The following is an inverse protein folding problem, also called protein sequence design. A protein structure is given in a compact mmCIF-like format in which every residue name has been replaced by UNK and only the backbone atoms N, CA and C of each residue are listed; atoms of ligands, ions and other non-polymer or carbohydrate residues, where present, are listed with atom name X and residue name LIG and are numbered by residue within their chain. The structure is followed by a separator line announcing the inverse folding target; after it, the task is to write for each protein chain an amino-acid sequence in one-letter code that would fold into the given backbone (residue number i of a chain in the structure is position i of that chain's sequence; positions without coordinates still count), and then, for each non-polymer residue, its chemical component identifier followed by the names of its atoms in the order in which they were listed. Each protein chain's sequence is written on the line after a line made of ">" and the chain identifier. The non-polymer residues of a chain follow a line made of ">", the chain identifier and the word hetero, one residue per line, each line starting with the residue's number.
data_IF_506043650016
#
_entry.id   IF_506043650016
#
_cell.length_a   1.000
_cell.length_b   1.000
_cell.length_c   1.000
_cell.angle_alpha   90.00
_cell.angle_beta   90.00
_cell.angle_gamma   90.00
#
_symmetry.space_group_name_H-M   'P 1'
#
loop_
_entity.id
_entity.type
_entity.pdbx_description
1 polymer ?
#
# COMPACT_ATOMS: atom_id res chain seq x y z
N UNK A 1 -12.94 5.46 -19.94
CA UNK A 1 -12.01 4.38 -19.42
C UNK A 1 -12.39 2.84 -20.46
N UNK A 2 -11.21 2.41 -21.04
CA UNK A 2 -11.31 0.84 -21.52
C UNK A 2 -11.88 -0.58 -20.52
N UNK A 3 -12.36 -1.44 -21.66
CA UNK A 3 -12.63 -2.74 -21.15
C UNK A 3 -11.09 -3.12 -20.38
N UNK A 4 -10.09 -3.32 -20.78
CA UNK A 4 -8.82 -3.90 -20.48
C UNK A 4 -8.52 -3.08 -19.56
N UNK A 5 -8.38 -1.58 -19.07
CA UNK A 5 -8.13 -0.63 -18.12
C UNK A 5 -8.86 -0.78 -16.64
N UNK A 6 -10.38 -1.27 -16.76
CA UNK A 6 -11.06 -1.65 -16.53
C UNK A 6 -10.49 -2.94 -15.38
N UNK A 7 -11.01 -4.33 -16.57
CA UNK A 7 -10.20 -5.38 -15.74
C UNK A 7 -8.68 -5.11 -14.99
N UNK A 8 -7.69 -4.74 -15.34
CA UNK A 8 -6.90 -4.52 -15.02
C UNK A 8 -6.94 -3.90 -13.56
N UNK A 9 -7.71 -2.71 -12.76
CA UNK A 9 -7.79 -1.47 -11.84
C UNK A 9 -7.85 -2.23 -10.79
N UNK A 10 -9.21 -3.36 -11.02
CA UNK A 10 -10.00 -3.73 -10.57
C UNK A 10 -9.84 -5.45 -10.39
N UNK A 11 -9.97 -5.79 -11.38
CA UNK A 11 -9.83 -7.20 -11.22
C UNK A 11 -8.59 -8.15 -10.98
N UNK A 12 -7.18 -7.58 -11.35
CA UNK A 12 -5.89 -7.79 -11.03
C UNK A 12 -5.23 -6.67 -9.81
N UNK A 13 -5.23 -5.42 -9.98
CA UNK A 13 -4.74 -4.68 -8.53
C UNK A 13 -6.17 -4.62 -7.62
N UNK A 14 -7.10 -5.32 -7.82
CA UNK A 14 -8.52 -4.79 -6.80
C UNK A 14 -8.34 -6.54 -6.49
N UNK A 15 -8.86 -7.31 -6.75
CA UNK A 15 -9.45 -8.56 -5.97
C UNK A 15 -8.16 -9.49 -6.00
N UNK A 16 -7.18 -9.40 -7.02
CA UNK A 16 -5.92 -9.98 -7.24
C UNK A 16 -4.99 -9.70 -5.65
N UNK A 17 -5.01 -8.19 -6.12
CA UNK A 17 -3.89 -7.99 -5.02
C UNK A 17 -4.70 -8.43 -3.54
N UNK A 18 -6.09 -7.98 -3.27
CA UNK A 18 -6.57 -8.59 -2.19
C UNK A 18 -6.26 -10.03 -1.51
N UNK A 19 -6.23 -11.03 -2.67
CA UNK A 19 -6.11 -12.62 -2.24
C UNK A 19 -4.62 -12.65 -1.35
N UNK A 20 -3.75 -11.77 -2.72
CA UNK A 20 -2.58 -11.98 -2.87
C UNK A 20 -2.27 -11.79 -1.19
N UNK A 21 -2.25 -9.88 -0.78
CA UNK A 21 -1.47 -9.70 0.09
C UNK A 21 -2.57 -10.19 1.83
N UNK A 22 -3.81 -10.29 1.61
CA UNK A 22 -4.72 -11.47 2.76
C UNK A 22 -3.96 -12.44 2.83
N UNK A 23 -3.07 -13.55 1.74
CA UNK A 23 -2.46 -14.65 2.10
C UNK A 23 -1.42 -14.45 2.52
N UNK A 24 -0.91 -13.34 2.08
CA UNK A 24 0.55 -12.75 2.89
C UNK A 24 0.54 -12.63 4.60
N UNK A 25 -0.52 -11.41 4.53
CA UNK A 25 -0.78 -11.25 5.75
C UNK A 25 -1.29 -12.14 6.71
N UNK A 26 -1.94 -13.31 6.55
CA UNK A 26 -2.51 -14.93 7.12
C UNK A 26 -1.15 -15.99 7.31
N UNK A 27 -0.14 -15.71 6.55
CA UNK A 27 1.29 -16.24 6.42
C UNK A 27 1.98 -16.08 7.67
N UNK A 28 2.21 -14.71 7.60
CA UNK A 28 3.26 -14.07 8.64
C UNK A 28 2.21 -14.31 9.80
N UNK A 29 1.20 -13.59 10.15
CA UNK A 29 0.06 -13.92 11.24
C UNK A 29 0.49 -15.46 11.99
N UNK A 30 0.28 -16.38 10.98
CA UNK A 30 0.43 -18.27 11.48
C UNK A 30 1.63 -18.37 11.77
N UNK A 31 2.33 -17.59 11.30
CA UNK A 31 4.34 -17.90 11.81
C UNK A 31 4.20 -17.47 13.38
N UNK A 32 3.61 -16.47 13.27
CA UNK A 32 4.30 -15.25 14.82
C UNK A 32 3.01 -16.16 15.88
N UNK A 33 1.93 -16.43 15.85
CA UNK A 33 0.97 -16.77 16.90
C UNK A 33 1.04 -18.50 17.09
N UNK A 34 1.41 -19.05 16.39
CA UNK A 34 1.69 -20.78 16.51
C UNK A 34 2.68 -20.95 17.16
N UNK A 35 4.02 -20.19 17.07
CA UNK A 35 5.15 -20.33 17.35
C UNK A 35 5.46 -19.65 19.12
N UNK A 36 4.76 -18.74 19.11
CA UNK A 36 4.78 -18.30 20.47
C UNK A 36 4.01 -18.54 21.56
N UNK A 37 5.16 -19.11 22.81
CA UNK A 37 4.58 -19.00 24.54
C UNK A 37 4.15 -18.44 24.85
N UNK A 38 2.63 -18.46 24.44
CA UNK A 38 1.07 -17.59 24.96
C UNK A 38 0.98 -18.05 26.66
N UNK A 39 1.88 -19.02 27.21
CA UNK A 39 1.71 -18.55 29.04
C UNK A 39 2.31 -17.93 29.70
N UNK A 40 3.68 -17.51 28.32
CA UNK A 40 4.32 -16.98 28.99
C UNK A 40 3.77 -15.49 28.87
N UNK A 41 3.65 -15.32 27.89
CA UNK A 41 3.17 -13.61 26.63
C UNK A 41 1.95 -14.46 26.36
N UNK A 42 0.98 -13.60 26.67
CA UNK A 42 -0.56 -14.16 26.14
C UNK A 42 -0.85 -13.05 25.33
N UNK A 43 -1.60 -13.33 23.81
CA UNK A 43 -1.61 -12.71 22.75
C UNK A 43 -3.20 -11.33 23.57
N UNK A 44 -2.43 -10.06 23.05
CA UNK A 44 -2.70 -9.10 23.93
C UNK A 44 -3.46 -8.17 22.43
N UNK A 45 -4.60 -7.09 23.13
CA UNK A 45 -5.34 -6.27 22.25
C UNK A 45 -4.48 -5.11 21.99
N UNK A 46 -3.64 -4.67 23.14
CA UNK A 46 -3.24 -3.36 23.33
C UNK A 46 -2.16 -3.35 24.00
N UNK A 47 -1.76 -4.47 24.92
CA UNK A 47 -0.49 -4.17 25.79
C UNK A 47 0.59 -5.41 24.91
N UNK A 48 1.68 -4.94 24.88
CA UNK A 48 2.87 -5.49 24.59
C UNK A 48 3.22 -6.56 25.43
N UNK A 49 4.14 -7.62 25.09
CA UNK A 49 4.76 -7.67 24.01
C UNK A 49 3.83 -7.85 22.40
N UNK A 50 3.11 -8.80 22.46
CA UNK A 50 1.97 -9.55 21.84
C UNK A 50 0.95 -8.75 21.32
N UNK A 51 1.13 -7.39 20.78
CA UNK A 51 -0.05 -6.32 20.40
C UNK A 51 -0.60 -6.76 19.46
N UNK A 52 -2.37 -6.98 19.27
CA UNK A 52 -2.71 -6.95 17.88
C UNK A 52 -2.83 -5.51 17.29
N UNK A 53 -3.41 -4.63 18.01
CA UNK A 53 -3.63 -3.38 17.55
C UNK A 53 -2.48 -2.44 17.20
N UNK A 54 -0.99 -2.81 18.05
CA UNK A 54 0.10 -2.53 17.73
C UNK A 54 0.23 -3.31 16.00
N UNK A 55 0.24 -4.45 15.63
CA UNK A 55 0.49 -5.18 14.74
C UNK A 55 -0.67 -4.63 13.41
N UNK A 56 -1.55 -4.22 13.78
CA UNK A 56 -2.28 -3.89 12.84
C UNK A 56 -2.23 -2.20 12.35
N UNK A 57 -1.52 -1.50 13.25
CA UNK A 57 -1.02 0.14 12.94
C UNK A 57 0.03 -0.54 11.91
N UNK A 58 1.22 -1.10 12.51
CA UNK A 58 2.60 -1.44 11.35
C UNK A 58 2.18 -1.84 10.23
N UNK A 59 0.78 -2.91 10.10
CA UNK A 59 0.59 -3.88 9.28
C UNK A 59 -0.03 -2.54 7.97
N UNK A 60 -0.71 -1.19 8.41
CA UNK A 60 -1.53 -0.64 7.23
C UNK A 60 -0.25 0.27 7.06
N UNK A 61 0.73 0.86 7.58
CA UNK A 61 1.74 1.88 7.37
C UNK A 61 3.10 1.46 6.71
N UNK A 62 3.55 -0.28 6.80
CA UNK A 62 4.30 -0.66 6.05
C UNK A 62 3.52 -1.09 4.61
N UNK A 63 2.49 -1.80 4.60
CA UNK A 63 1.91 -2.31 3.37
C UNK A 63 1.41 -0.93 2.65
N UNK A 64 1.18 0.34 2.82
CA UNK A 64 0.60 1.57 1.80
C UNK A 64 1.74 1.54 1.29
N UNK A 65 3.11 1.55 1.88
CA UNK A 65 4.63 1.95 1.42
C UNK A 65 4.80 0.87 0.65
N UNK A 66 5.11 -0.51 0.66
CA UNK A 66 5.47 -1.22 0.22
C UNK A 66 4.01 -1.60 -1.04
N UNK A 67 3.05 -1.39 -1.10
CA UNK A 67 2.52 -1.03 -2.05
C UNK A 67 2.39 -0.52 -3.03
N UNK A 68 2.51 0.87 -2.87
CA UNK A 68 2.63 1.95 -3.54
C UNK A 68 4.35 1.83 -4.33
N UNK A 69 5.17 1.68 -3.67
CA UNK A 69 6.68 1.21 -4.35
C UNK A 69 6.42 0.30 -5.35
N UNK A 70 5.59 -1.07 -4.72
CA UNK A 70 5.24 -2.21 -6.13
C UNK A 70 4.63 -1.99 -7.28
N UNK A 71 3.98 -0.87 -7.19
CA UNK A 71 2.93 -0.31 -8.17
C UNK A 71 3.48 0.58 -9.07
N UNK A 72 4.36 1.39 -8.25
CA UNK A 72 5.52 2.11 -8.73
C UNK A 72 6.13 1.39 -10.13
N UNK A 73 6.37 0.31 -9.61
CA UNK A 73 7.66 -0.36 -10.41
C UNK A 73 6.77 -1.48 -11.64
N UNK A 74 5.28 -1.93 -10.85
CA UNK A 74 4.66 -2.83 -12.21
C UNK A 74 4.16 -1.87 -13.39
N UNK A 75 3.51 -1.02 -12.73
CA UNK A 75 2.76 -0.28 -13.56
C UNK A 75 3.73 0.40 -14.58
N UNK A 76 4.75 1.24 -14.25
CA UNK A 76 5.32 1.65 -15.27
C UNK A 76 6.62 0.46 -16.33
N UNK A 77 6.39 -0.46 -15.74
CA UNK A 77 7.04 -1.74 -16.75
C UNK A 77 5.64 -2.44 -17.72
N UNK A 78 4.32 -2.56 -16.84
CA UNK A 78 3.70 -2.90 -18.11
C UNK A 78 3.23 -1.79 -19.04
N UNK A 79 3.10 -0.57 -18.60
CA UNK A 79 3.25 0.58 -19.54
C UNK A 79 4.38 0.53 -20.78
N UNK A 80 5.73 0.26 -20.03
CA UNK A 80 6.37 -0.16 -20.96
C UNK A 80 6.68 -1.32 -21.99
N UNK A 81 6.05 -2.29 -21.56
CA UNK A 81 5.65 -3.33 -22.61
C UNK A 81 4.38 -3.13 -23.52
N UNK A 82 3.68 -1.87 -23.25
CA UNK A 82 2.23 -1.87 -24.47
C UNK A 82 1.02 -2.88 -23.35
N UNK A 83 1.81 -3.73 -22.03
CA UNK A 83 0.17 -4.50 -21.93
C UNK A 83 -0.73 -3.78 -21.36
N UNK A 84 -0.40 -2.17 -20.92
CA UNK A 84 -1.93 -2.03 -20.69
C UNK A 84 -1.69 -0.03 -21.04
N UNK A 85 -2.61 0.44 -21.37
CA UNK A 85 -2.69 1.93 -22.32
C UNK A 85 -2.71 2.90 -20.75
N UNK A 86 -2.32 4.28 -21.04
CA UNK A 86 -2.10 4.84 -19.74
C UNK A 86 -3.09 5.69 -19.74
N UNK A 87 -4.08 6.46 -18.41
CA UNK A 87 -5.38 6.95 -18.29
C UNK A 87 -4.87 8.07 -18.78
N UNK A 88 -5.58 8.69 -20.27
CA UNK A 88 -5.26 9.75 -20.62
C UNK A 88 -6.54 10.73 -21.09
N UNK A 89 -7.41 10.19 -19.92
CA UNK A 89 -8.95 10.97 -20.43
C UNK A 89 -9.32 11.88 -19.50
N UNK A 90 -8.38 11.51 -18.36
CA UNK A 90 -8.51 12.55 -17.04
C UNK A 90 -7.66 13.94 -17.64
N UNK A 91 -8.39 14.76 -16.73
CA UNK A 91 -8.07 16.23 -16.74
C UNK A 91 -6.57 16.32 -15.89
N UNK A 92 -5.77 16.97 -16.11
CA UNK A 92 -4.92 17.23 -14.76
C UNK A 92 -4.95 18.08 -13.87
N UNK A 93 -5.28 18.38 -12.34
CA UNK A 93 -5.77 18.85 -11.69
C UNK A 93 -5.11 20.37 -11.40
N UNK A 94 -5.79 21.34 -11.47
CA UNK A 94 -5.43 22.80 -11.87
C UNK A 94 -4.36 23.41 -10.12
N UNK A 95 -4.81 22.71 -8.81
CA UNK A 95 -4.83 23.03 -7.14
C UNK A 95 -3.23 22.65 -7.11
N UNK A 96 -2.12 23.39 -6.79
CA UNK A 96 -1.40 23.07 -6.20
C UNK A 96 -0.87 21.99 -5.08
N UNK A 97 -1.50 21.41 -4.44
CA UNK A 97 -0.91 20.43 -3.47
C UNK A 97 -0.99 19.37 -3.97
N UNK A 98 -2.78 19.08 -5.14
CA UNK A 98 -2.25 17.40 -5.80
C UNK A 98 -1.13 17.39 -7.13
N UNK A 99 -1.18 18.49 -7.56
CA UNK A 99 -0.17 18.91 -8.65
C UNK A 99 0.94 18.79 -7.68
N UNK A 100 1.49 18.77 -6.59
CA UNK A 100 2.89 18.26 -6.40
C UNK A 100 2.81 16.70 -5.68
N UNK A 101 1.38 16.59 -5.31
CA UNK A 101 1.17 14.82 -5.10
C UNK A 101 1.29 13.56 -6.51
N UNK A 102 0.56 14.08 -7.51
CA UNK A 102 0.90 13.70 -8.57
C UNK A 102 1.90 13.80 -9.52
N UNK A 103 3.08 14.22 -8.58
CA UNK A 103 4.23 14.50 -9.78
C UNK A 103 4.27 15.89 -10.72
N UNK A 104 2.89 16.23 -10.96
CA UNK A 104 2.95 17.41 -12.39
C UNK A 104 3.73 18.56 -12.57
N UNK A 105 4.31 18.77 -10.86
CA UNK A 105 4.85 20.20 -10.77
C UNK A 105 6.34 19.93 -10.56
N UNK A 106 6.64 18.58 -11.01
CA UNK A 106 8.23 18.49 -11.68
C UNK A 106 9.07 19.32 -12.49
N UNK A 107 9.73 20.50 -11.97
CA UNK A 107 10.43 21.20 -12.93
C UNK A 107 11.68 20.58 -13.69
N UNK A 108 11.82 19.83 -14.63
CA UNK A 108 12.81 19.40 -15.93
C UNK A 108 13.96 19.74 -14.66
N UNK A 109 14.07 18.29 -13.73
CA UNK A 109 15.61 18.29 -13.52
C UNK A 109 16.54 18.08 -13.90
N UNK A 110 17.45 19.42 -14.16
CA UNK A 110 18.93 19.41 -15.45
C UNK A 110 19.93 18.63 -13.98
N UNK A 111 19.19 18.00 -13.00
CA UNK A 111 20.98 17.14 -12.49
C UNK A 111 21.23 15.67 -12.87
N UNK A 112 22.23 15.39 -13.10
CA UNK A 112 22.72 14.45 -13.50
C UNK A 112 22.62 13.51 -13.02
N UNK A 113 21.85 12.14 -13.81
CA UNK A 113 21.34 10.90 -13.32
C UNK A 113 22.71 9.89 -12.89
N UNK A 114 22.48 9.26 -11.80
CA UNK A 114 23.81 8.63 -10.79
C UNK A 114 23.65 8.77 -9.44
N UNK A 115 23.38 9.90 -9.30
CA UNK A 115 24.21 10.18 -7.37
C UNK A 115 22.99 9.98 -6.36
N UNK A 116 23.66 8.91 -5.67
CA UNK A 116 22.63 8.30 -4.64
C UNK A 116 21.80 8.89 -3.58
N UNK A 117 22.38 10.46 -3.53
CA UNK A 117 21.24 11.44 -3.11
C UNK A 117 20.03 12.04 -3.95
N UNK A 118 20.47 11.47 -5.08
CA UNK A 118 19.09 11.65 -5.86
C UNK A 118 18.06 10.60 -5.93
N UNK A 119 18.66 9.50 -5.60
CA UNK A 119 17.85 8.52 -4.89
C UNK A 119 17.03 7.85 -3.96
N UNK A 120 17.69 8.23 -3.06
CA UNK A 120 16.99 8.36 -1.76
C UNK A 120 15.80 9.68 -1.56
N UNK A 121 16.56 10.71 -2.23
CA UNK A 121 15.58 12.00 -2.38
C UNK A 121 14.33 10.97 -3.12
N UNK A 122 14.01 10.96 -4.07
CA UNK A 122 13.58 10.29 -4.81
C UNK A 122 12.44 8.84 -4.22
N UNK A 123 13.12 8.28 -3.44
CA UNK A 123 12.60 7.13 -2.14
C UNK A 123 12.10 8.07 -1.43
N UNK A 124 12.48 9.21 -0.37
CA UNK A 124 11.68 9.83 0.28
C UNK A 124 10.52 10.32 -0.30
N UNK A 125 10.36 10.62 -1.47
CA UNK A 125 9.21 11.46 -1.86
C UNK A 125 7.92 10.66 -2.05
N UNK A 126 8.61 9.04 -2.27
CA UNK A 126 7.84 8.03 -2.69
C UNK A 126 7.01 7.88 -1.19
N UNK A 127 7.72 7.67 -0.08
CA UNK A 127 7.52 6.86 1.42
C UNK A 127 6.21 8.12 1.66
N UNK A 128 6.95 9.76 1.68
CA UNK A 128 5.96 10.39 2.21
C UNK A 128 4.56 10.46 1.49
N UNK A 129 4.62 9.98 0.18
CA UNK A 129 2.92 10.06 -0.82
C UNK A 129 2.32 8.44 0.13
N UNK A 130 2.89 7.21 -0.04
CA UNK A 130 2.54 6.27 0.66
C UNK A 130 1.77 6.61 2.05
N UNK A 131 2.46 7.31 2.54
CA UNK A 131 2.32 7.61 4.06
C UNK A 131 0.98 8.48 4.24
N UNK A 132 0.88 9.73 3.11
CA UNK A 132 -0.17 10.36 2.59
C UNK A 132 -1.21 9.15 2.37
N UNK A 133 -1.62 8.43 1.87
CA UNK A 133 -2.41 7.30 1.80
C UNK A 133 -2.60 6.44 3.28
N UNK A 134 -1.37 6.10 4.02
CA UNK A 134 -1.59 5.05 5.07
C UNK A 134 -2.38 6.25 6.13
N UNK A 135 -2.35 7.23 6.50
CA UNK A 135 -2.74 8.31 7.12
C UNK A 135 -4.33 7.07 7.50
N UNK A 136 -5.27 8.37 5.97
CA UNK A 136 -6.70 7.99 6.10
C UNK A 136 -7.24 6.54 5.91
N UNK A 137 -6.30 5.68 5.41
CA UNK A 137 -5.97 4.07 5.65
C UNK A 137 -6.27 3.59 7.20
N UNK A 138 -5.41 4.64 8.12
CA UNK A 138 -4.88 4.17 9.27
C UNK A 138 -6.48 4.67 9.97
N UNK A 139 -6.82 5.51 9.55
CA UNK A 139 -7.59 6.44 10.68
C UNK A 139 -9.01 5.44 10.18
N UNK A 140 -9.52 4.70 8.93
CA UNK A 140 -10.57 3.63 8.76
C UNK A 140 -10.38 2.72 9.35
N UNK A 141 -9.19 1.80 9.05
CA UNK A 141 -8.89 0.56 9.45
C UNK A 141 -8.97 0.24 10.47
N UNK A 142 -8.11 0.83 11.15
CA UNK A 142 -7.75 0.40 12.69
C UNK A 142 -8.48 0.92 13.76
N UNK A 143 -9.25 1.82 13.59
CA UNK A 143 -10.66 1.47 14.85
C UNK A 143 -11.81 0.70 14.67
N UNK A 144 -11.84 0.23 13.14
CA UNK A 144 -12.47 -0.61 13.23
C UNK A 144 -12.15 -2.08 13.49
N UNK A 145 -10.52 -2.66 12.96
CA UNK A 145 -10.19 -3.32 13.71
C UNK A 145 -10.03 -3.20 15.17
N UNK A 146 -10.04 -2.94 16.01
CA UNK A 146 -9.78 -2.74 17.40
C UNK A 146 -11.21 -2.90 17.84
N UNK A 147 -12.15 -2.27 17.18
CA UNK A 147 -13.92 -2.43 17.37
C UNK A 147 -14.18 -4.07 17.20
N UNK A 148 -13.48 -4.84 16.18
CA UNK A 148 -13.86 -6.03 15.53
C UNK A 148 -13.64 -6.82 16.67
N UNK A 149 -11.83 -6.40 17.40
CA UNK A 149 -11.24 -7.48 17.62
C UNK A 149 -11.72 -7.77 19.20
N UNK A 150 -12.29 -6.18 19.72
CA UNK A 150 -12.65 -6.20 21.30
C UNK A 150 -14.18 -6.94 21.23
N UNK A 151 -14.51 -7.62 20.12
CA UNK A 151 -15.83 -8.87 20.06
C UNK A 151 -15.31 -9.95 20.08
N UNK A 152 -14.44 -10.22 19.35
CA UNK A 152 -13.79 -11.76 19.93
C UNK A 152 -12.41 -12.26 21.18
N UNK A 153 -12.62 -10.90 21.72
CA UNK A 153 -11.36 -10.90 22.64
C UNK A 153 -12.35 -11.38 24.34
N UNK A 154 -11.27 -12.24 25.18
CA UNK A 154 -12.12 -12.38 26.62
C UNK A 154 -11.47 -11.46 27.27
N UNK A 155 -12.11 -10.51 28.43
CA UNK A 155 -11.52 -9.42 28.80
C UNK A 155 -10.68 -9.84 30.10
N UNK A 156 -9.71 -9.72 29.87
CA UNK A 156 -8.76 -9.87 31.22
C UNK A 156 -8.02 -9.16 31.65
N UNK A 157 -7.84 -8.57 32.96
CA UNK A 157 -6.10 -7.40 33.51
C UNK A 157 -6.83 -6.09 32.89
N UNK A 158 -7.83 -5.78 32.54
CA UNK A 158 -8.38 -4.42 32.07
C UNK A 158 -7.95 -4.64 30.57
N UNK A 159 -7.52 -5.80 29.67
CA UNK A 159 -7.11 -5.52 28.30
C UNK A 159 -8.26 -6.73 27.42
N UNK A 160 -8.25 -7.03 26.42
CA UNK A 160 -8.78 -8.68 26.01
C UNK A 160 -7.97 -9.19 25.27
N UNK A 161 -7.78 -10.56 25.41
CA UNK A 161 -6.86 -11.36 25.61
C UNK A 161 -7.39 -12.55 25.02
N UNK A 162 -6.51 -13.15 23.54
CA UNK A 162 -6.60 -14.31 22.83
C UNK A 162 -5.99 -15.36 23.10
N UNK A 163 -6.51 -16.62 23.14
CA UNK A 163 -5.71 -17.80 23.57
C UNK A 163 -5.44 -18.26 21.97
N UNK A 164 -4.64 -18.99 21.95
CA UNK A 164 -4.13 -19.37 20.40
C UNK A 164 -5.32 -20.19 19.72
N UNK A 165 -5.76 -19.22 19.27
CA UNK A 165 -7.14 -19.51 18.30
C UNK A 165 -6.64 -18.61 16.83
N UNK A 166 -7.64 -19.22 16.03
CA UNK A 166 -7.43 -18.62 14.66
C UNK A 166 -7.98 -16.78 14.42
N UNK A 167 -8.07 -16.37 15.71
CA UNK A 167 -8.53 -15.05 15.32
C UNK A 167 -7.64 -13.97 14.92
N UNK A 168 -6.39 -14.18 15.38
CA UNK A 168 -5.26 -13.26 14.36
C UNK A 168 -5.05 -13.58 13.37
N UNK A 169 -5.27 -14.44 12.80
CA UNK A 169 -4.65 -15.19 11.48
C UNK A 169 -5.76 -14.64 10.58
N UNK A 170 -6.77 -15.17 11.18
CA UNK A 170 -8.11 -14.47 10.24
C UNK A 170 -8.32 -12.73 10.15
N UNK A 171 -7.69 -12.46 11.01
CA UNK A 171 -7.93 -11.11 11.13
C UNK A 171 -6.95 -10.30 10.28
N UNK A 172 -5.46 -10.72 10.63
CA UNK A 172 -4.72 -10.39 9.13
C UNK A 172 -5.36 -10.44 7.87
N UNK A 173 -5.62 -11.86 8.05
CA UNK A 173 -6.01 -11.61 6.43
C UNK A 173 -6.99 -10.84 5.93
N UNK A 174 -7.98 -10.69 6.85
CA UNK A 174 -9.15 -9.55 6.51
C UNK A 174 -8.34 -8.11 6.18
N UNK A 175 -7.61 -7.96 7.11
CA UNK A 175 -7.11 -6.57 7.44
C UNK A 175 -6.48 -6.32 6.18
N UNK A 176 -5.28 -7.75 5.92
CA UNK A 176 -4.45 -7.26 4.64
C UNK A 176 -4.91 -6.94 3.28
N UNK A 177 -5.96 -8.32 3.06
CA UNK A 177 -6.88 -8.34 2.00
C UNK A 177 -7.61 -6.83 1.96
N UNK A 178 -8.49 -6.38 2.79
CA UNK A 178 -9.17 -5.03 2.68
C UNK A 178 -8.37 -3.75 2.13
N UNK A 179 -7.53 -4.09 3.26
CA UNK A 179 -6.28 -2.26 3.05
C UNK A 179 -5.57 -2.69 1.53
N UNK A 180 -5.09 -3.81 0.96
CA UNK A 180 -5.09 -3.86 -0.75
C UNK A 180 -5.72 -3.25 -1.57
N UNK A 181 -7.26 -4.43 -1.48
CA UNK A 181 -8.24 -3.77 -2.25
C UNK A 181 -8.68 -2.48 -2.40
N UNK A 182 -8.43 -1.63 -0.67
CA UNK A 182 -8.86 0.02 -1.21
C UNK A 182 -7.60 1.15 -1.60
N UNK A 183 -6.49 0.28 -1.77
CA UNK A 183 -4.86 1.13 -1.82
C UNK A 183 -4.43 0.88 -3.52
N UNK A 184 -4.96 -0.90 -3.65
CA UNK A 184 -3.93 -1.11 -4.90
C UNK A 184 -4.37 -0.25 -5.96
N UNK A 185 -6.20 -0.48 -6.36
CA UNK A 185 -6.54 -0.15 -7.35
C UNK A 185 -6.63 1.93 -7.94
N UNK A 186 -6.78 2.49 -6.66
CA UNK A 186 -6.01 3.81 -6.64
C UNK A 186 -4.71 4.21 -6.78
N UNK A 187 -3.74 3.12 -6.68
CA UNK A 187 -2.19 3.41 -6.60
C UNK A 187 -2.09 3.65 -8.09
N UNK A 188 -3.04 2.26 -8.89
CA UNK A 188 -2.57 1.80 -10.50
C UNK A 188 -3.22 3.17 -11.22
N UNK A 189 -3.99 3.63 -10.80
CA UNK A 189 -5.19 4.64 -11.73
C UNK A 189 -4.23 5.62 -11.45
N UNK A 190 -3.74 6.04 -10.15
CA UNK A 190 -2.75 7.00 -9.91
C UNK A 190 -1.49 7.48 -10.93
N UNK A 191 -0.85 5.82 -11.34
CA UNK A 191 0.66 5.92 -12.12
C UNK A 191 -0.08 5.63 -13.27
N UNK A 192 -1.17 5.07 -13.94
CA UNK A 192 -1.54 5.24 -14.69
C UNK A 192 -2.10 6.99 -15.69
N UNK A 193 -2.62 7.42 -14.68
CA UNK A 193 -2.92 8.91 -15.17
C UNK A 193 -1.99 9.66 -15.20
N UNK A 194 -0.77 9.76 -14.19
CA UNK A 194 0.23 10.23 -14.14
C UNK A 194 0.90 10.20 -15.72
N UNK A 195 1.01 9.00 -16.02
CA UNK A 195 2.24 8.26 -17.23
C UNK A 195 0.72 9.05 -18.58
N UNK A 196 -0.67 9.29 -18.60
CA UNK A 196 -1.15 9.86 -19.57
C UNK A 196 -1.00 11.56 -19.76
N UNK A 197 -0.92 11.90 -18.65
CA UNK A 197 -0.26 13.25 -18.48
C UNK A 197 1.06 13.61 -18.51
N UNK A 198 1.55 12.83 -18.74
CA UNK A 198 3.40 12.83 -18.99
C UNK A 198 3.54 12.81 -20.59
N UNK A 199 2.59 11.73 -21.48
CA UNK A 199 2.29 12.09 -22.59
C UNK A 199 2.27 13.05 -23.18
N UNK A 200 0.97 13.54 -22.29
CA UNK A 200 0.83 14.84 -23.01
C UNK A 200 1.32 16.20 -22.64
N UNK A 201 2.17 16.34 -21.90
CA UNK A 201 3.50 17.55 -21.73
C UNK A 201 4.50 17.05 -22.38
N UNK A 202 4.80 16.01 -23.25
CA UNK A 202 6.00 15.81 -23.94
C UNK A 202 6.97 15.65 -22.47
N UNK A 203 6.85 15.16 -21.80
CA UNK A 203 7.74 15.12 -20.48
C UNK A 203 8.27 13.48 -21.03
N UNK A 204 9.73 13.11 -20.77
CA UNK A 204 10.16 12.08 -21.02
C UNK A 204 9.89 11.08 -20.01
N UNK A 205 9.15 9.70 -20.40
CA UNK A 205 9.15 8.86 -18.74
C UNK A 205 10.12 8.39 -18.42
N UNK A 206 10.26 8.61 -17.39
CA UNK A 206 11.88 8.13 -16.77
C UNK A 206 11.53 7.08 -16.21
N UNK A 207 12.11 5.69 -17.31
CA UNK A 207 12.10 4.53 -17.23
C UNK A 207 13.02 3.89 -16.34
N UNK A 208 13.27 3.13 -16.06
CA UNK A 208 14.20 2.73 -15.04
C UNK A 208 16.30 2.14 -15.94
N UNK A 209 15.04 1.67 -16.76
CA UNK A 209 16.25 1.95 -18.06
C UNK A 209 17.41 2.42 -18.81
N UNK A 210 16.69 3.88 -18.04
CA UNK A 210 18.09 5.34 -18.11
C UNK A 210 19.49 4.99 -17.04
N UNK A 211 19.03 4.14 -15.92
CA UNK A 211 20.06 4.48 -15.12
C UNK A 211 21.23 3.39 -14.94
N UNK A 212 21.39 2.96 -16.34
CA UNK A 212 22.45 1.90 -16.57
C UNK A 212 23.18 1.32 -17.73
N UNK A 213 23.34 3.03 -18.19
CA UNK A 213 23.90 3.93 -19.36
C UNK A 213 24.47 4.50 -18.82
#
# INVERSE_FOLDING_TARGET
>A
MTRHQFFYIFIIDGIGAMVLSGGINFAIAYAMYTNQDTERHPIRLFQLPNTLAGDAAVTIIVQCIITWLIELVLVNRDLAKGAVAPVGFLQPPEWRPARWFLFLDRKTETARPGSAAHWLGFMASQVLRALLVAVPSFALLWPISVGVLTAFGTRSGGDWVYDKTWVPQVFKLILGGLLSLLTTPPFALFWLARAGWALRTNEVLVTPRQVVQ
#
